data_IF_193662894082
#
_entry.id   IF_193662894082
#
_cell.length_a   1.000
_cell.length_b   1.000
_cell.length_c   1.000
_cell.angle_alpha   90.00
_cell.angle_beta   90.00
_cell.angle_gamma   90.00
#
_symmetry.space_group_name_H-M   'P 1'
#
loop_
_entity.id
_entity.type
_entity.pdbx_description
1 polymer ?
#
# COMPACT_ATOMS: atom_id res chain seq x y z
N UNK A 1 -7.20 -0.20 -23.56
CA UNK A 1 -6.68 -1.18 -23.23
C UNK A 1 -6.38 -1.59 -22.20
N UNK A 2 -6.62 -2.31 -20.95
CA UNK A 2 -5.89 -2.39 -19.61
C UNK A 2 -5.00 -3.12 -19.19
N UNK A 3 -4.29 -3.08 -18.67
CA UNK A 3 -3.47 -3.98 -17.94
C UNK A 3 -2.90 -4.16 -16.40
N UNK A 4 -2.72 -5.06 -15.60
CA UNK A 4 -2.66 -5.00 -14.39
C UNK A 4 -0.98 -5.22 -14.12
N UNK A 5 -0.74 -4.59 -12.84
CA UNK A 5 0.17 -5.26 -12.21
C UNK A 5 -0.30 -5.57 -10.77
N UNK A 6 0.90 -6.91 -10.07
CA UNK A 6 0.59 -7.50 -9.00
C UNK A 6 1.95 -6.94 -8.40
N UNK A 7 1.83 -6.76 -6.84
CA UNK A 7 3.03 -6.36 -6.39
C UNK A 7 2.65 -6.42 -5.14
N UNK A 8 4.15 -7.37 -3.76
CA UNK A 8 3.72 -7.97 -2.81
C UNK A 8 4.39 -6.45 -1.75
N UNK A 9 3.58 -6.13 -0.78
CA UNK A 9 3.71 -5.02 0.69
C UNK A 9 4.31 -5.78 1.44
N UNK A 10 5.27 -5.74 2.07
CA UNK A 10 5.22 -5.88 3.58
C UNK A 10 3.99 -4.87 4.14
N UNK A 11 3.78 -6.06 5.46
CA UNK A 11 2.69 -5.42 6.52
C UNK A 11 2.87 -4.57 6.83
N UNK A 12 1.69 -3.53 6.49
CA UNK A 12 2.51 -1.82 6.84
C UNK A 12 2.20 -1.43 8.30
N UNK A 13 3.11 -0.03 8.63
CA UNK A 13 2.23 0.49 9.94
C UNK A 13 1.28 0.42 10.15
N UNK A 14 0.33 0.89 11.42
CA UNK A 14 -0.76 1.48 11.74
C UNK A 14 -0.69 2.83 11.00
N UNK A 15 -1.89 3.28 11.00
CA UNK A 15 -1.81 4.93 10.65
C UNK A 15 -1.23 5.90 11.82
N UNK A 16 -1.35 5.60 13.16
CA UNK A 16 -0.75 5.61 13.98
C UNK A 16 0.77 6.13 14.15
N UNK A 17 1.28 4.75 13.30
CA UNK A 17 2.94 4.56 12.80
C UNK A 17 3.48 5.04 11.95
N UNK A 18 2.42 4.90 10.69
CA UNK A 18 3.04 5.76 9.48
C UNK A 18 3.15 7.28 9.91
N UNK A 19 2.03 8.22 10.49
CA UNK A 19 2.14 9.67 10.67
C UNK A 19 3.18 9.84 11.36
N UNK A 20 3.67 10.79 11.60
CA UNK A 20 4.16 11.13 13.02
C UNK A 20 3.63 12.96 13.35
N UNK A 21 3.77 13.52 14.43
CA UNK A 21 3.25 14.80 14.63
C UNK A 21 3.99 15.30 15.53
N UNK A 22 4.19 16.73 15.08
CA UNK A 22 4.77 17.20 16.60
C UNK A 22 3.90 18.58 16.56
N UNK A 23 3.18 18.91 17.75
CA UNK A 23 2.61 20.63 17.84
C UNK A 23 1.34 20.42 16.68
N UNK A 24 0.93 21.07 15.83
CA UNK A 24 0.21 21.31 14.80
C UNK A 24 0.48 20.57 13.22
N UNK A 25 1.63 20.05 13.51
CA UNK A 25 1.88 19.76 12.31
C UNK A 25 2.33 17.93 11.73
N UNK A 26 1.35 17.79 10.92
CA UNK A 26 2.38 16.19 10.43
C UNK A 26 3.20 16.07 9.55
N UNK A 27 3.94 14.80 10.21
CA UNK A 27 5.01 14.44 9.41
C UNK A 27 5.34 13.07 8.84
N UNK A 28 5.77 12.18 8.00
CA UNK A 28 5.99 10.85 8.00
C UNK A 28 6.81 10.14 8.78
N UNK A 29 6.73 9.47 9.32
CA UNK A 29 7.43 9.05 10.97
C UNK A 29 8.54 8.20 10.35
N UNK A 30 9.60 7.50 11.30
CA UNK A 30 10.29 6.49 10.77
C UNK A 30 9.99 5.37 9.72
N UNK A 31 8.77 4.85 10.17
CA UNK A 31 7.95 3.52 10.21
C UNK A 31 7.46 3.70 8.81
N UNK A 32 7.21 4.30 8.38
CA UNK A 32 6.23 5.20 7.56
C UNK A 32 7.18 5.52 6.37
N UNK A 33 8.45 6.01 6.19
CA UNK A 33 9.37 6.14 5.70
C UNK A 33 10.30 4.79 5.63
N UNK A 34 10.27 4.19 5.97
CA UNK A 34 11.08 2.43 5.95
C UNK A 34 9.78 1.93 5.33
N UNK A 35 8.26 1.92 5.30
CA UNK A 35 7.59 1.52 4.44
C UNK A 35 7.62 2.06 3.14
N UNK A 36 7.32 3.26 2.85
CA UNK A 36 7.82 3.54 1.40
C UNK A 36 8.91 3.02 0.59
N UNK A 37 9.71 3.45 1.85
CA UNK A 37 10.98 2.91 0.68
C UNK A 37 11.28 0.96 0.62
N UNK A 38 10.49 0.42 1.11
CA UNK A 38 9.85 -0.79 0.87
C UNK A 38 9.04 -0.99 -0.39
N UNK A 39 8.22 -0.15 -0.17
CA UNK A 39 6.84 0.09 -1.71
C UNK A 39 7.25 0.18 -2.82
N UNK A 40 8.51 1.11 -2.75
CA UNK A 40 9.39 1.45 -3.95
C UNK A 40 10.21 0.54 -4.15
N UNK A 41 11.28 -0.14 -3.64
CA UNK A 41 12.09 -1.51 -4.18
C UNK A 41 10.91 -2.13 -4.81
N UNK A 42 10.01 -2.90 -4.23
CA UNK A 42 9.29 -4.29 -4.39
C UNK A 42 8.33 -3.39 -6.00
N UNK A 43 7.80 -2.12 -6.16
CA UNK A 43 7.56 -1.56 -7.13
C UNK A 43 8.65 -1.78 -8.55
N UNK A 44 9.68 -1.20 -8.11
CA UNK A 44 11.40 -1.30 -9.20
C UNK A 44 10.89 -2.29 -9.34
N UNK A 45 11.09 -3.26 -8.82
CA UNK A 45 11.53 -4.86 -9.03
C UNK A 45 10.82 -5.74 -10.14
N UNK A 46 9.47 -4.93 -10.19
CA UNK A 46 8.80 -5.32 -11.35
C UNK A 46 9.30 -5.09 -12.55
N UNK A 47 9.83 -4.01 -12.59
CA UNK A 47 10.21 -3.52 -14.05
C UNK A 47 9.14 -3.37 -15.05
N UNK A 48 8.16 -2.33 -14.46
CA UNK A 48 7.20 -1.98 -15.05
C UNK A 48 6.44 -0.96 -15.29
N UNK A 49 6.35 -0.35 -16.13
CA UNK A 49 5.85 0.72 -16.57
C UNK A 49 4.69 1.72 -15.46
N UNK A 50 4.82 2.71 -14.68
CA UNK A 50 3.23 2.91 -14.18
C UNK A 50 2.53 3.49 -14.72
N UNK A 51 1.34 3.55 -14.30
CA UNK A 51 0.02 4.24 -14.58
C UNK A 51 -0.11 5.30 -15.06
N UNK A 52 0.56 6.10 -14.67
CA UNK A 52 0.73 7.91 -15.24
C UNK A 52 -0.65 8.24 -14.16
N UNK A 53 -1.91 8.69 -15.11
CA UNK A 53 -2.77 9.27 -14.43
C UNK A 53 -3.89 8.88 -15.13
N UNK A 54 -3.71 7.24 -15.18
CA UNK A 54 -5.06 6.62 -15.72
C UNK A 54 -5.93 6.62 -14.54
N UNK A 55 -7.14 6.02 -15.08
CA UNK A 55 -8.44 5.73 -13.97
C UNK A 55 -7.83 4.55 -13.22
N UNK A 56 -8.07 3.90 -12.30
CA UNK A 56 -7.80 2.49 -11.75
C UNK A 56 -8.44 1.89 -10.78
N UNK A 57 -8.65 0.63 -10.85
CA UNK A 57 -9.07 -0.44 -10.30
C UNK A 57 -8.13 -0.63 -9.04
N UNK A 58 -8.19 -1.18 -7.47
CA UNK A 58 -7.21 -1.66 -7.01
C UNK A 58 -7.98 -3.04 -6.15
N UNK A 59 -7.17 -3.55 -6.39
CA UNK A 59 -7.67 -4.78 -5.18
C UNK A 59 -6.51 -5.19 -4.12
N UNK A 60 -6.56 -5.15 -2.98
CA UNK A 60 -5.67 -5.54 -2.22
C UNK A 60 -6.28 -7.00 -1.04
N UNK A 61 -5.67 -7.77 -1.16
CA UNK A 61 -5.40 -9.11 -0.52
C UNK A 61 -3.97 -8.90 0.87
N UNK A 62 -5.50 -8.42 2.04
CA UNK A 62 -4.21 -8.13 2.98
C UNK A 62 -3.76 -9.50 4.27
N UNK A 63 -2.73 -10.38 4.41
CA UNK A 63 -1.88 -11.39 5.22
C UNK A 63 -1.58 -10.96 6.46
N UNK A 64 -3.07 -10.98 7.75
CA UNK A 64 -2.07 -10.38 8.49
C UNK A 64 -1.20 -11.21 9.04
N UNK A 65 -0.40 -10.67 10.51
CA UNK A 65 1.17 -11.18 11.04
C UNK A 65 0.24 -12.16 12.44
N UNK A 66 -0.49 -12.12 12.62
CA UNK A 66 -1.39 -12.16 13.97
C UNK A 66 -3.31 -12.58 14.15
N UNK A 67 -3.91 -12.80 15.09
CA UNK A 67 -5.17 -12.69 14.96
C UNK A 67 -5.40 -11.57 15.44
N UNK A 68 -4.76 -10.52 15.80
CA UNK A 68 -4.99 -9.07 16.76
C UNK A 68 -6.32 -8.73 15.47
N UNK A 69 -7.42 -8.02 16.47
CA UNK A 69 -8.21 -7.05 15.66
C UNK A 69 -7.82 -6.15 15.27
N UNK A 70 -7.89 -5.79 13.76
CA UNK A 70 -7.42 -5.09 13.09
C UNK A 70 -8.50 -4.65 12.31
N UNK A 71 -8.44 -3.11 11.64
CA UNK A 71 -9.28 -2.63 10.66
C UNK A 71 -9.18 -2.48 9.51
N UNK A 72 -9.37 -3.37 7.86
CA UNK A 72 -8.83 -3.29 7.06
C UNK A 72 -8.47 -1.95 6.48
N UNK A 73 -9.26 -0.92 6.65
CA UNK A 73 -8.83 0.84 6.36
C UNK A 73 -7.67 1.18 6.94
N UNK A 74 -7.51 0.60 8.19
CA UNK A 74 -6.15 1.17 8.78
C UNK A 74 -4.79 0.80 7.95
N UNK A 75 -4.67 -0.11 7.50
CA UNK A 75 -3.61 -0.50 6.37
C UNK A 75 -3.81 0.26 5.00
N UNK A 76 -4.93 0.63 4.74
CA UNK A 76 -4.87 1.45 3.50
C UNK A 76 -4.18 2.34 2.85
N UNK A 77 -4.21 3.21 3.93
CA UNK A 77 -3.73 4.54 3.47
C UNK A 77 -2.01 3.94 3.56
N UNK A 78 -1.36 4.18 4.16
CA UNK A 78 -0.04 3.46 4.42
C UNK A 78 0.39 2.16 3.04
N UNK A 79 -0.69 1.96 2.98
CA UNK A 79 -0.12 0.69 1.18
C UNK A 79 -0.58 2.34 0.32
N UNK A 80 -1.49 2.35 -0.25
CA UNK A 80 -1.90 3.66 -1.00
C UNK A 80 -0.60 4.75 -0.90
N UNK A 81 -0.35 5.66 -0.25
CA UNK A 81 0.35 6.71 0.06
C UNK A 81 1.69 6.03 -0.64
N UNK A 82 2.51 4.88 0.16
CA UNK A 82 3.71 4.03 -0.58
C UNK A 82 3.73 3.49 -1.73
N UNK A 83 2.70 3.03 -2.46
CA UNK A 83 2.84 3.15 -4.19
C UNK A 83 2.39 4.49 -4.98
N UNK A 84 1.69 5.74 -4.46
CA UNK A 84 2.35 7.12 -4.99
C UNK A 84 3.58 7.10 -5.13
N UNK A 85 3.98 7.09 -3.85
CA UNK A 85 5.61 7.53 -3.69
C UNK A 85 6.45 6.91 -4.62
N UNK A 86 6.18 5.44 -4.83
CA UNK A 86 6.53 4.39 -5.83
C UNK A 86 6.60 4.63 -7.20
N UNK A 87 5.63 6.15 -7.56
CA UNK A 87 5.17 6.16 -9.09
C UNK A 87 4.54 5.45 -9.58
N UNK A 88 4.12 3.91 -8.79
CA UNK A 88 2.66 2.47 -9.50
C UNK A 88 1.65 4.44 -10.16
N UNK A 89 1.16 5.14 -9.89
CA UNK A 89 0.60 6.22 -10.22
C UNK A 89 0.92 7.72 -10.02
N UNK A 90 -0.49 8.09 -9.87
CA UNK A 90 0.40 9.79 -9.32
C UNK A 90 -0.21 10.50 -8.17
N UNK A 91 -1.73 9.86 -8.15
CA UNK A 91 -1.90 9.87 -6.50
C UNK A 91 -3.56 9.27 -6.54
N UNK A 92 -3.63 9.02 -5.34
CA UNK A 92 -4.79 7.90 -5.57
C UNK A 92 -6.10 8.06 -5.64
N UNK A 93 -6.24 9.40 -5.59
CA UNK A 93 -7.61 9.90 -6.46
C UNK A 93 -8.10 9.50 -7.44
N UNK A 94 -6.92 8.92 -8.32
CA UNK A 94 -6.94 7.97 -9.33
C UNK A 94 -8.22 6.61 -9.43
N UNK A 95 -8.39 5.77 -8.24
CA UNK A 95 -8.85 4.96 -8.07
C UNK A 95 -10.54 5.37 -8.22
N UNK A 96 -10.96 4.61 -9.09
CA UNK A 96 -12.35 3.83 -9.30
C UNK A 96 -12.94 3.33 -8.35
N UNK A 97 -12.43 2.16 -8.24
CA UNK A 97 -12.87 1.14 -7.36
C UNK A 97 -11.87 0.28 -6.63
N UNK A 98 -11.95 0.44 -4.95
CA UNK A 98 -10.74 -0.17 -4.11
C UNK A 98 -11.88 -1.46 -3.47
N UNK A 99 -10.89 -2.50 -3.74
CA UNK A 99 -11.11 -3.89 -3.12
C UNK A 99 -10.28 -4.30 -1.84
N UNK A 100 -11.17 -4.56 -0.87
CA UNK A 100 -9.93 -5.21 0.40
C UNK A 100 -10.51 -6.36 0.73
N UNK A 101 -9.68 -7.75 0.83
CA UNK A 101 -10.36 -8.57 1.66
C UNK A 101 -8.87 -8.95 2.26
N UNK A 102 -9.37 -9.59 3.47
CA UNK A 102 -8.54 -10.30 5.11
C UNK A 102 -8.58 -11.35 3.94
N UNK A 103 -6.87 -11.73 4.07
CA UNK A 103 -6.82 -13.25 3.72
C UNK A 103 -6.23 -14.26 5.47
N UNK A 104 -5.21 -15.41 4.96
CA UNK A 104 -5.12 -15.94 6.56
C UNK A 104 -3.82 -14.92 6.96
N UNK A 105 -3.60 -15.31 8.19
CA UNK A 105 -2.63 -15.05 8.94
C UNK A 105 -1.61 -15.86 8.15
N UNK A 106 -0.05 -14.73 8.71
CA UNK A 106 1.03 -15.33 8.04
C UNK A 106 2.02 -14.95 9.00
N UNK A 107 2.48 -15.50 9.90
CA UNK A 107 3.55 -15.07 10.49
C UNK A 107 4.70 -14.35 10.34
N UNK A 108 5.46 -15.20 9.55
CA UNK A 108 6.76 -15.15 8.85
C UNK A 108 6.55 -14.19 7.63
N UNK A 109 5.62 -13.81 6.78
CA UNK A 109 5.89 -13.51 5.67
C UNK A 109 4.23 -12.73 5.65
N UNK A 110 3.85 -11.70 6.57
CA UNK A 110 2.91 -11.14 6.62
C UNK A 110 2.60 -9.99 5.74
N UNK A 111 1.90 -9.44 4.61
CA UNK A 111 1.87 -8.38 3.72
C UNK A 111 0.86 -8.23 3.29
N UNK A 112 0.98 -7.18 2.30
CA UNK A 112 -0.15 -7.16 1.51
C UNK A 112 0.10 -7.75 -0.19
N UNK A 113 -0.92 -8.25 -1.45
CA UNK A 113 -0.80 -8.43 -1.96
C UNK A 113 -1.71 -7.45 -3.09
N UNK A 114 -1.06 -6.11 -3.57
CA UNK A 114 -2.26 -5.30 -4.17
C UNK A 114 -2.04 -5.71 -5.73
N UNK A 115 -3.13 -5.77 -6.75
CA UNK A 115 -2.94 -5.70 -8.14
C UNK A 115 -3.65 -4.43 -8.44
N UNK A 116 -3.18 -3.77 -9.40
CA UNK A 116 -3.37 -2.63 -9.77
C UNK A 116 -3.66 -2.87 -11.56
N UNK A 117 -4.96 -2.34 -11.67
CA UNK A 117 -5.56 -2.59 -12.86
C UNK A 117 -5.89 -1.25 -13.62
N UNK A 118 -5.14 -0.85 -14.43
CA UNK A 118 -5.62 0.64 -15.34
C UNK A 118 -5.58 0.49 -17.01
#
# INVERSE_FOLDING_TARGET
MTRSAVVWLPWPPSVNHYWGARGKARFIGAKGKAFRASALLAWNALRVQGFGNARLSVAVAAYPPDRRARDLDNILKAALDGLQHARAYEDDSQIDRLIVDRGEVRKADAGLLVTITG
#
